data_IF_500548795013
#
_entry.id   IF_500548795013
#
_cell.length_a   1.000
_cell.length_b   1.000
_cell.length_c   1.000
_cell.angle_alpha   90.00
_cell.angle_beta   90.00
_cell.angle_gamma   90.00
#
_symmetry.space_group_name_H-M   'P 1'
#
loop_
_entity.id
_entity.type
_entity.pdbx_description
1 polymer ?
#
# COMPACT_ATOMS: atom_id res chain seq x y z
N UNK A 1 13.89 26.69 -23.13
CA UNK A 1 13.82 25.83 -21.88
C UNK A 1 12.34 26.49 -21.14
N UNK A 2 11.18 25.98 -21.18
CA UNK A 2 10.14 26.58 -20.23
C UNK A 2 10.22 26.17 -18.82
N UNK A 3 10.41 26.86 -17.54
CA UNK A 3 10.55 26.55 -16.33
C UNK A 3 9.95 25.71 -15.89
N UNK A 4 10.17 24.88 -15.18
CA UNK A 4 9.10 23.80 -14.90
C UNK A 4 9.20 24.67 -13.32
N UNK A 5 8.12 25.18 -13.10
CA UNK A 5 6.90 25.52 -12.24
C UNK A 5 6.98 23.90 -11.07
N UNK A 6 8.10 24.62 -10.19
CA UNK A 6 8.02 23.75 -8.93
C UNK A 6 7.40 24.32 -7.75
N UNK A 7 6.25 23.18 -7.72
CA UNK A 7 5.58 23.30 -6.33
C UNK A 7 6.11 23.04 -5.05
N UNK A 8 6.07 23.81 -4.01
CA UNK A 8 7.21 23.91 -2.96
C UNK A 8 6.03 22.58 -1.88
N UNK A 9 4.47 22.82 -2.09
CA UNK A 9 3.63 22.02 -1.14
C UNK A 9 4.13 20.64 -1.63
N UNK A 10 3.99 19.97 -2.36
CA UNK A 10 4.35 18.75 -3.08
C UNK A 10 5.78 18.13 -1.97
N UNK A 11 6.66 18.88 -2.17
CA UNK A 11 8.20 18.68 -1.48
C UNK A 11 7.67 18.48 0.05
N UNK A 12 7.15 19.78 0.73
CA UNK A 12 6.95 19.41 2.16
C UNK A 12 5.62 18.35 2.54
N UNK A 13 4.69 18.04 1.84
CA UNK A 13 4.31 17.27 2.04
C UNK A 13 4.58 15.66 1.39
N UNK A 14 5.69 15.70 0.73
CA UNK A 14 6.19 14.07 0.78
C UNK A 14 7.44 13.91 1.58
N UNK A 15 8.25 15.05 2.35
CA UNK A 15 8.97 14.88 3.18
C UNK A 15 8.40 14.54 4.63
N UNK A 16 7.68 15.13 5.44
CA UNK A 16 6.24 14.47 6.38
C UNK A 16 5.88 13.30 5.75
N UNK A 17 5.29 13.13 4.27
CA UNK A 17 4.91 11.72 4.31
C UNK A 17 5.76 10.80 4.91
N UNK A 18 7.45 10.75 4.23
CA UNK A 18 8.88 9.80 4.84
C UNK A 18 8.56 10.04 5.74
N UNK A 19 8.63 11.00 6.85
CA UNK A 19 9.12 10.73 8.60
C UNK A 19 7.40 10.27 8.79
N UNK A 20 6.23 10.02 8.47
CA UNK A 20 5.50 8.96 9.45
C UNK A 20 5.42 7.82 8.69
N UNK A 21 5.86 7.58 7.46
CA UNK A 21 6.62 6.24 7.23
C UNK A 21 7.36 5.56 7.93
N UNK A 22 8.37 6.45 8.22
CA UNK A 22 9.72 6.35 9.26
C UNK A 22 9.03 5.75 10.38
N UNK A 23 8.49 6.63 11.23
CA UNK A 23 7.79 6.40 12.24
C UNK A 23 6.82 4.86 12.72
N UNK A 24 6.02 4.54 11.54
CA UNK A 24 5.07 3.01 11.25
C UNK A 24 6.06 2.10 11.19
N UNK A 25 7.15 2.18 10.50
CA UNK A 25 8.05 1.27 10.50
C UNK A 25 9.03 0.89 11.15
N UNK A 26 9.02 1.97 12.11
CA UNK A 26 10.00 1.42 13.64
C UNK A 26 9.26 1.00 14.63
N UNK A 27 7.86 1.29 14.62
CA UNK A 27 7.19 1.04 15.51
C UNK A 27 6.48 -0.24 15.77
N UNK A 28 7.25 -1.30 16.02
CA UNK A 28 7.36 -2.71 16.10
C UNK A 28 6.46 -3.02 16.83
N UNK A 29 6.12 -2.29 18.27
CA UNK A 29 5.01 -2.67 19.11
C UNK A 29 3.32 -2.34 18.88
N UNK A 30 2.91 -1.76 17.51
CA UNK A 30 2.18 -1.36 17.19
C UNK A 30 1.18 -3.28 16.79
N UNK A 31 2.42 -3.87 16.38
CA UNK A 31 1.91 -5.00 15.41
C UNK A 31 1.73 -5.89 16.36
N UNK A 32 2.27 -6.10 17.89
CA UNK A 32 2.60 -7.43 18.87
C UNK A 32 0.99 -6.84 20.02
N UNK A 33 -0.04 -7.02 20.33
CA UNK A 33 -1.47 -6.94 21.28
C UNK A 33 -0.64 -7.27 22.49
N UNK A 34 -0.08 -5.76 23.04
CA UNK A 34 0.15 -5.47 24.57
C UNK A 34 -0.92 -4.81 25.15
N UNK A 35 -1.34 -5.57 26.90
CA UNK A 35 -1.98 -4.88 27.24
C UNK A 35 -1.01 -3.49 28.36
N UNK A 36 -0.68 -2.57 27.70
CA UNK A 36 0.14 -1.59 28.24
C UNK A 36 -0.14 0.08 27.46
N UNK A 37 0.42 0.81 28.64
CA UNK A 37 0.56 2.43 28.36
C UNK A 37 1.22 2.24 26.78
N UNK A 38 2.54 1.78 26.90
CA UNK A 38 2.88 2.13 25.44
C UNK A 38 2.64 1.71 23.86
N UNK A 39 2.27 -0.07 23.96
CA UNK A 39 1.39 -0.26 23.11
C UNK A 39 -0.11 0.73 22.31
N UNK A 40 -0.84 1.34 23.46
CA UNK A 40 -1.61 2.42 23.07
C UNK A 40 -1.26 3.54 22.76
N UNK A 41 0.23 4.35 22.73
CA UNK A 41 0.84 5.33 22.89
C UNK A 41 1.31 4.68 21.14
N UNK A 42 2.16 3.44 20.65
CA UNK A 42 2.06 2.55 19.65
C UNK A 42 1.03 2.75 18.52
N UNK A 43 -0.15 2.31 19.09
CA UNK A 43 -1.34 2.88 18.60
C UNK A 43 -1.70 4.53 17.59
N UNK A 44 -1.65 5.01 18.81
CA UNK A 44 -1.63 6.48 18.37
C UNK A 44 -0.58 6.81 17.65
N UNK A 45 0.45 6.91 17.76
CA UNK A 45 1.15 6.85 16.34
C UNK A 45 0.83 6.76 14.97
N UNK A 46 0.84 5.25 14.90
CA UNK A 46 0.08 4.84 13.63
C UNK A 46 -1.12 5.06 13.09
N UNK A 47 -2.06 5.67 13.89
CA UNK A 47 -3.26 6.26 13.24
C UNK A 47 -3.06 7.67 12.59
N UNK A 48 -2.44 8.26 13.94
CA UNK A 48 -1.87 9.77 13.08
C UNK A 48 -0.54 9.52 11.88
N UNK A 49 0.03 8.58 11.93
CA UNK A 49 0.78 8.47 10.53
C UNK A 49 0.52 7.84 9.20
N UNK A 50 -1.08 7.31 9.47
CA UNK A 50 -1.35 6.41 8.25
C UNK A 50 -1.68 6.76 6.97
N UNK A 51 -1.77 8.49 7.21
CA UNK A 51 -2.38 9.51 6.08
C UNK A 51 -1.13 9.21 4.82
N UNK A 52 0.42 8.78 5.48
CA UNK A 52 1.18 9.30 4.54
C UNK A 52 0.91 7.95 2.97
N UNK A 53 0.58 7.08 3.21
CA UNK A 53 0.66 6.39 2.46
C UNK A 53 -0.44 7.08 0.82
N UNK A 54 -1.97 7.34 1.60
CA UNK A 54 -2.51 8.19 0.27
C UNK A 54 -2.07 9.17 -0.51
N UNK A 55 -1.28 9.99 0.70
CA UNK A 55 -0.41 11.40 0.12
C UNK A 55 0.80 10.62 -1.04
N UNK A 56 1.09 9.86 -0.63
CA UNK A 56 2.14 9.20 -1.90
C UNK A 56 1.42 9.12 -3.09
N UNK A 57 0.34 8.23 -3.14
CA UNK A 57 -0.04 8.02 -4.31
C UNK A 57 -0.79 9.23 -4.97
N UNK A 58 -1.52 10.30 -4.17
CA UNK A 58 -2.08 11.38 -4.53
C UNK A 58 -1.11 12.43 -5.35
N UNK A 59 0.15 12.60 -4.49
CA UNK A 59 1.26 13.18 -5.45
C UNK A 59 1.42 12.49 -6.80
N UNK A 60 2.10 11.26 -6.86
CA UNK A 60 2.27 10.26 -7.61
C UNK A 60 1.49 10.67 -8.77
N UNK A 61 -0.29 10.97 -8.46
CA UNK A 61 -1.17 10.91 -9.30
C UNK A 61 -1.00 12.31 -10.14
N UNK A 62 -1.32 13.62 -8.93
CA UNK A 62 -0.96 15.09 -9.40
C UNK A 62 -0.18 15.53 -10.58
N UNK A 63 1.64 14.96 -9.98
CA UNK A 63 2.79 15.21 -11.12
C UNK A 63 2.24 14.21 -12.34
N UNK A 64 1.67 13.01 -12.45
CA UNK A 64 1.74 12.16 -13.71
C UNK A 64 0.92 12.31 -14.53
N UNK A 65 -0.88 12.81 -13.63
CA UNK A 65 -1.73 13.09 -14.62
C UNK A 65 -1.93 13.54 -16.43
N UNK A 66 -0.89 14.81 -16.10
CA UNK A 66 -0.75 15.14 -17.47
C UNK A 66 0.58 15.12 -17.85
N UNK A 67 1.29 13.89 -18.02
CA UNK A 67 2.13 13.31 -18.85
C UNK A 67 1.91 12.90 -20.20
N UNK A 68 0.95 13.31 -20.76
CA UNK A 68 1.10 13.33 -22.13
C UNK A 68 1.16 14.50 -22.72
N UNK A 69 1.13 15.47 -22.22
CA UNK A 69 1.68 16.80 -22.54
C UNK A 69 3.25 16.74 -23.01
N UNK A 70 3.99 15.70 -22.32
CA UNK A 70 5.50 15.88 -22.46
C UNK A 70 5.95 14.86 -22.94
N UNK A 71 5.29 13.70 -22.87
CA UNK A 71 5.79 12.10 -22.87
C UNK A 71 5.03 11.52 -23.78
N UNK A 72 5.29 10.13 -24.90
CA UNK A 72 4.64 9.41 -25.23
C UNK A 72 4.40 8.06 -24.03
N UNK A 73 3.22 7.47 -23.90
CA UNK A 73 2.59 6.46 -23.18
C UNK A 73 4.13 5.23 -22.64
N UNK A 74 4.10 5.21 -23.96
CA UNK A 74 5.38 4.15 -24.16
C UNK A 74 6.84 4.64 -23.47
N UNK A 75 7.06 5.89 -23.47
CA UNK A 75 8.12 6.63 -22.55
C UNK A 75 7.75 6.85 -20.75
N UNK A 76 6.96 6.89 -20.81
CA UNK A 76 6.11 6.84 -19.55
C UNK A 76 6.41 5.76 -18.93
N UNK A 77 5.55 4.26 -19.64
CA UNK A 77 5.77 2.97 -18.70
C UNK A 77 7.22 2.64 -18.86
N UNK A 78 8.35 2.84 -19.89
CA UNK A 78 10.00 2.42 -20.00
C UNK A 78 10.30 3.03 -18.64
N UNK A 79 9.74 4.61 -18.02
CA UNK A 79 10.57 5.15 -16.96
C UNK A 79 9.97 5.22 -15.59
N UNK A 80 8.57 4.27 -16.02
CA UNK A 80 8.17 3.47 -14.13
C UNK A 80 9.13 2.43 -14.29
N UNK A 81 9.03 0.85 -14.94
CA UNK A 81 9.89 0.06 -15.04
C UNK A 81 11.04 0.27 -14.33
N UNK A 82 12.06 1.52 -15.56
CA UNK A 82 13.87 1.76 -14.70
C UNK A 82 13.52 2.24 -13.60
N UNK A 83 12.80 2.84 -12.88
CA UNK A 83 12.97 3.94 -12.00
C UNK A 83 12.15 3.25 -10.73
N UNK A 84 11.44 1.92 -10.63
CA UNK A 84 10.47 1.42 -9.83
C UNK A 84 10.51 -0.04 -9.83
N UNK A 85 9.99 -0.45 -10.76
CA UNK A 85 10.20 -2.41 -10.79
C UNK A 85 11.95 -2.62 -11.03
N UNK A 86 12.72 -2.00 -11.77
CA UNK A 86 14.23 -2.63 -11.79
C UNK A 86 15.00 -2.82 -10.06
N UNK A 87 14.76 -1.31 -9.28
CA UNK A 87 15.66 -1.22 -8.03
C UNK A 87 14.40 -2.18 -7.39
N UNK A 88 13.25 -2.07 -7.34
CA UNK A 88 12.47 -2.92 -6.43
C UNK A 88 12.74 -4.68 -6.57
N UNK A 89 13.06 -5.11 -7.69
CA UNK A 89 13.38 -6.30 -8.04
C UNK A 89 15.15 -6.68 -7.41
N UNK A 90 16.03 -5.53 -7.77
CA UNK A 90 17.01 -5.35 -7.45
C UNK A 90 17.31 -5.53 -5.85
N UNK A 91 16.39 -5.05 -5.22
CA UNK A 91 16.76 -5.27 -3.52
C UNK A 91 15.70 -5.79 -2.75
N UNK A 92 15.01 -6.60 -3.76
CA UNK A 92 14.14 -8.23 -3.75
C UNK A 92 15.13 -9.25 -3.53
N UNK A 93 16.37 -9.14 -4.61
CA UNK A 93 17.30 -10.68 -5.05
C UNK A 93 18.46 -10.42 -3.81
N UNK A 94 18.69 -8.94 -3.60
CA UNK A 94 19.98 -8.41 -2.66
C UNK A 94 19.35 -8.76 -0.96
N UNK A 95 18.07 -9.10 -0.77
CA UNK A 95 17.83 -9.40 0.44
C UNK A 95 17.85 -10.79 0.61
N UNK A 96 17.29 -11.44 -0.35
CA UNK A 96 16.94 -12.79 -0.69
C UNK A 96 18.20 -13.38 -0.25
N UNK A 97 19.48 -13.08 -1.23
CA UNK A 97 20.45 -13.71 -1.14
C UNK A 97 21.19 -13.72 0.19
N UNK A 98 21.18 -12.10 0.86
CA UNK A 98 21.54 -12.41 2.15
C UNK A 98 20.67 -13.14 3.47
N UNK A 99 19.74 -13.52 3.30
CA UNK A 99 18.68 -14.55 3.91
C UNK A 99 19.26 -15.92 3.62
N UNK A 100 19.81 -16.31 2.33
CA UNK A 100 20.31 -17.56 1.82
C UNK A 100 21.61 -17.52 2.49
N UNK A 101 22.69 -16.50 2.57
CA UNK A 101 23.58 -16.40 3.51
C UNK A 101 23.32 -16.73 4.89
N UNK A 102 22.21 -16.42 5.62
CA UNK A 102 22.11 -16.33 7.02
C UNK A 102 21.65 -17.83 7.25
N UNK A 103 21.64 -18.37 6.06
CA UNK A 103 20.56 -20.02 6.37
C UNK A 103 19.29 -19.76 6.54
N UNK A 104 18.69 -18.61 6.79
CA UNK A 104 17.10 -18.69 6.93
C UNK A 104 16.31 -18.89 5.70
N UNK A 105 17.05 -19.12 4.65
CA UNK A 105 16.34 -19.64 3.17
C UNK A 105 17.16 -20.89 2.84
N UNK A 106 16.76 -21.99 2.72
CA UNK A 106 17.89 -22.65 1.42
C UNK A 106 17.48 -22.66 -0.13
N UNK A 107 18.87 -23.17 -0.05
CA UNK A 107 19.27 -23.10 -1.26
C UNK A 107 18.06 -23.38 -2.49
N UNK A 108 17.78 -24.70 -2.22
CA UNK A 108 16.89 -25.47 -3.07
C UNK A 108 15.63 -24.86 -3.47
N UNK A 109 15.08 -23.91 -2.01
CA UNK A 109 13.70 -23.02 -2.61
C UNK A 109 13.76 -22.17 -2.92
N UNK A 110 15.43 -21.52 -3.11
CA UNK A 110 15.90 -20.44 -4.35
C UNK A 110 15.85 -20.81 -5.76
N UNK A 111 15.98 -22.35 -5.81
CA UNK A 111 16.15 -22.99 -7.54
C UNK A 111 14.53 -22.81 -8.02
N UNK A 112 13.31 -23.02 -6.99
CA UNK A 112 12.22 -23.37 -7.43
C UNK A 112 11.14 -22.31 -8.13
N UNK A 113 10.50 -22.50 -8.50
CA UNK A 113 9.11 -21.69 -8.71
C UNK A 113 8.82 -20.46 -7.89
N UNK A 114 8.79 -21.41 -6.72
CA UNK A 114 8.25 -20.37 -5.22
C UNK A 114 9.07 -19.48 -5.08
N UNK A 115 10.23 -19.16 -6.14
CA UNK A 115 10.72 -17.50 -5.64
C UNK A 115 10.09 -16.58 -6.75
N UNK A 116 9.77 -17.30 -7.63
CA UNK A 116 9.06 -16.16 -8.43
C UNK A 116 7.54 -15.75 -7.64
N UNK A 117 7.41 -16.57 -6.93
CA UNK A 117 6.11 -15.92 -5.98
C UNK A 117 6.66 -15.39 -4.96
N UNK A 118 8.44 -15.32 -4.36
CA UNK A 118 8.60 -14.89 -3.05
C UNK A 118 8.55 -13.25 -3.69
N UNK A 119 8.81 -13.29 -4.78
CA UNK A 119 8.97 -11.79 -5.23
C UNK A 119 7.66 -11.14 -5.29
N UNK A 120 6.74 -11.45 -6.35
CA UNK A 120 5.50 -10.91 -6.89
C UNK A 120 4.60 -10.74 -5.44
N UNK A 121 4.29 -11.72 -4.41
CA UNK A 121 3.60 -11.68 -3.28
C UNK A 121 4.77 -11.13 -2.21
N UNK A 122 5.43 -9.98 -2.57
CA UNK A 122 6.44 -9.38 -1.33
C UNK A 122 6.64 -10.20 -0.53
N UNK A 123 7.03 -11.70 -0.14
CA UNK A 123 7.15 -12.50 0.97
C UNK A 123 8.53 -12.21 1.56
N UNK A 124 9.47 -11.72 0.67
CA UNK A 124 10.68 -11.12 1.28
C UNK A 124 11.14 -10.44 1.74
N UNK A 125 9.93 -9.42 1.90
CA UNK A 125 10.43 -7.89 2.75
C UNK A 125 8.63 -8.00 2.56
N UNK A 126 8.21 -7.48 4.05
CA UNK A 126 6.81 -7.31 3.90
C UNK A 126 6.28 -6.09 3.75
N UNK A 127 6.72 -5.08 3.42
CA UNK A 127 6.90 -3.56 3.25
C UNK A 127 7.06 -3.23 1.87
N UNK A 128 7.52 -3.79 1.38
CA UNK A 128 7.70 -4.22 -0.40
C UNK A 128 6.20 -3.81 -0.84
N UNK A 129 5.11 -4.39 -0.04
CA UNK A 129 3.99 -4.48 -0.92
C UNK A 129 3.18 -3.26 -1.32
N UNK A 130 3.86 -1.87 -0.99
CA UNK A 130 3.68 -0.70 -1.69
C UNK A 130 4.44 -0.91 -2.85
N UNK A 131 5.07 -1.61 -3.33
CA UNK A 131 5.90 -1.35 -4.63
C UNK A 131 4.65 -2.00 -5.92
N UNK A 132 3.75 -3.29 -5.66
CA UNK A 132 2.87 -3.79 -6.59
C UNK A 132 2.02 -2.56 -6.79
N UNK A 133 1.52 -2.31 -5.37
CA UNK A 133 -0.13 -1.53 -5.39
C UNK A 133 0.78 0.11 -5.72
N UNK A 134 1.67 0.45 -6.36
CA UNK A 134 1.96 1.73 -6.97
C UNK A 134 2.31 1.72 -8.15
N UNK A 135 3.01 0.27 -8.23
CA UNK A 135 2.84 -0.37 -10.08
C UNK A 135 0.95 -0.16 -10.66
N UNK A 136 -0.08 -0.72 -9.81
CA UNK A 136 -1.04 -1.30 -9.91
C UNK A 136 -1.88 0.54 -10.50
N UNK A 137 -1.14 1.79 -9.44
CA UNK A 137 -1.79 2.89 -9.76
C UNK A 137 -1.04 3.24 -11.52
N UNK A 138 0.18 3.17 -11.55
CA UNK A 138 0.71 3.64 -13.04
C UNK A 138 0.11 3.04 -13.93
N UNK A 139 -0.30 1.81 -13.94
CA UNK A 139 -1.22 1.21 -15.04
C UNK A 139 -2.45 2.02 -15.37
N UNK A 140 -2.91 2.05 -14.24
CA UNK A 140 -4.27 3.53 -14.10
C UNK A 140 -4.12 4.53 -15.22
N UNK A 141 -2.50 5.14 -14.69
CA UNK A 141 -2.92 6.56 -15.01
C UNK A 141 -2.75 6.90 -16.43
N UNK A 142 -2.51 6.20 -17.40
CA UNK A 142 -2.71 6.48 -19.07
C UNK A 142 -4.09 6.57 -19.09
N UNK A 143 -5.27 5.54 -18.44
CA UNK A 143 -6.35 5.92 -18.54
C UNK A 143 -6.75 6.89 -17.86
N UNK A 144 -6.77 7.30 -16.69
CA UNK A 144 -7.24 8.32 -16.24
C UNK A 144 -6.64 9.51 -16.56
N UNK A 145 -5.80 9.86 -17.53
CA UNK A 145 -5.32 10.68 -18.31
C UNK A 145 -5.94 11.03 -19.07
N UNK A 146 -5.93 10.09 -20.43
CA UNK A 146 -7.47 10.27 -21.15
C UNK A 146 -8.49 10.55 -21.01
N UNK A 147 -9.15 10.31 -19.83
CA UNK A 147 -10.50 10.71 -19.36
C UNK A 147 -10.29 12.22 -18.84
N UNK A 148 -9.29 12.47 -18.46
CA UNK A 148 -8.92 14.09 -17.81
C UNK A 148 -8.69 15.02 -18.81
N UNK A 149 -8.37 14.16 -20.01
CA UNK A 149 -8.88 14.78 -21.19
C UNK A 149 -9.56 15.50 -21.93
N UNK A 150 -11.19 14.46 -21.95
CA UNK A 150 -12.12 14.49 -22.78
C UNK A 150 -13.16 15.63 -22.23
N UNK A 151 -13.78 16.17 -22.92
CA UNK A 151 -14.48 17.64 -22.97
C UNK A 151 -15.65 17.00 -21.51
N UNK A 152 -16.48 16.29 -20.49
CA UNK A 152 -16.50 16.16 -19.70
C UNK A 152 -15.82 15.09 -18.73
N UNK A 153 -14.50 14.96 -18.71
CA UNK A 153 -13.20 14.28 -17.93
C UNK A 153 -13.49 14.65 -16.69
N UNK A 154 -13.57 15.81 -15.92
CA UNK A 154 -13.48 16.28 -14.76
C UNK A 154 -14.80 15.56 -14.02
N UNK A 155 -16.02 15.30 -14.50
CA UNK A 155 -17.31 15.48 -14.39
C UNK A 155 -17.10 13.71 -13.87
N UNK A 156 -16.71 13.57 -15.03
CA UNK A 156 -16.57 11.62 -14.78
C UNK A 156 -15.62 11.48 -13.77
N UNK A 157 -13.95 11.93 -13.73
CA UNK A 157 -13.57 11.42 -12.66
C UNK A 157 -13.87 12.24 -11.44
N UNK A 158 -14.64 13.07 -11.17
CA UNK A 158 -15.36 13.20 -9.49
C UNK A 158 -16.46 12.30 -9.04
N UNK A 159 -17.24 11.89 -10.41
CA UNK A 159 -18.52 10.67 -10.53
C UNK A 159 -17.38 9.63 -9.94
N UNK A 160 -16.40 9.18 -10.76
CA UNK A 160 -16.07 7.71 -9.90
C UNK A 160 -15.60 7.87 -8.25
N UNK A 161 -14.77 9.01 -8.24
CA UNK A 161 -14.05 8.97 -7.21
C UNK A 161 -15.57 9.69 -5.91
N UNK A 162 -16.90 10.32 -5.77
CA UNK A 162 -17.48 10.12 -5.63
C UNK A 162 -18.61 8.89 -4.97
N UNK A 163 -18.68 8.33 -6.22
CA UNK A 163 -19.72 6.79 -5.93
C UNK A 163 -18.55 6.13 -5.37
N UNK A 164 -17.54 5.98 -5.28
CA UNK A 164 -16.45 4.75 -4.90
C UNK A 164 -16.46 5.03 -3.68
N UNK A 165 -16.52 6.64 -2.69
CA UNK A 165 -16.54 7.55 -1.21
C UNK A 165 -17.65 6.49 -0.91
N UNK A 166 -19.04 6.59 -1.60
CA UNK A 166 -19.89 6.36 -0.86
C UNK A 166 -20.24 4.91 -0.97
N UNK A 167 -19.92 3.83 -1.74
CA UNK A 167 -19.95 2.43 -1.90
C UNK A 167 -19.05 1.66 -1.21
N UNK A 168 -17.80 2.56 -0.99
CA UNK A 168 -16.85 1.75 0.10
C UNK A 168 -16.87 2.71 1.02
N UNK A 169 -16.72 3.61 1.24
CA UNK A 169 -16.86 3.79 2.90
C UNK A 169 -18.23 4.41 3.61
N UNK A 170 -18.97 5.28 2.88
CA UNK A 170 -19.99 5.72 3.13
C UNK A 170 -21.34 4.56 3.82
N UNK A 171 -21.73 3.56 2.88
CA UNK A 171 -22.73 2.46 3.48
C UNK A 171 -22.18 1.83 3.65
N UNK A 172 -20.79 1.09 3.66
CA UNK A 172 -20.78 0.04 4.68
C UNK A 172 -20.89 0.47 6.54
N UNK A 173 -20.20 1.58 6.32
CA UNK A 173 -20.39 2.28 7.71
C UNK A 173 -21.41 2.60 8.18
N UNK A 174 -22.89 2.85 7.29
CA UNK A 174 -23.95 3.42 7.55
C UNK A 174 -24.69 1.84 8.17
N UNK A 175 -24.71 1.08 7.18
CA UNK A 175 -25.18 -0.61 7.30
C UNK A 175 -25.12 -0.90 8.51
N UNK A 176 -23.58 -0.71 9.19
CA UNK A 176 -22.69 -1.31 10.52
C UNK A 176 -23.65 -0.95 11.21
N UNK A 177 -23.76 0.55 11.68
CA UNK A 177 -24.40 1.22 12.31
C UNK A 177 -26.38 0.96 12.66
N UNK A 178 -26.50 0.66 11.50
CA UNK A 178 -28.34 0.14 11.47
C UNK A 178 -28.09 -1.63 11.68
N UNK A 179 -27.06 -2.16 12.19
CA UNK A 179 -27.15 -3.65 11.94
C UNK A 179 -27.82 -4.20 11.32
N UNK A 180 -27.50 -3.63 9.44
CA UNK A 180 -27.88 -4.78 8.34
C UNK A 180 -26.51 -4.89 7.65
N UNK A 181 -27.17 -6.09 7.30
CA UNK A 181 -26.02 -6.87 6.39
C UNK A 181 -26.03 -6.07 5.23
N UNK A 182 -24.63 -5.71 4.75
CA UNK A 182 -24.10 -4.79 3.46
C UNK A 182 -23.66 -6.06 2.40
N UNK A 183 -24.46 -5.66 1.19
CA UNK A 183 -24.42 -6.64 -0.08
C UNK A 183 -23.12 -5.81 -0.21
N UNK A 184 -21.85 -6.63 -0.63
CA UNK A 184 -20.34 -6.01 -1.09
C UNK A 184 -20.75 -6.01 -2.51
N UNK A 185 -21.17 -6.81 -2.69
CA UNK A 185 -21.72 -6.69 -4.81
C UNK A 185 -22.16 -5.39 -5.36
N UNK A 186 -22.37 -4.43 -4.26
CA UNK A 186 -23.02 -2.80 -4.59
C UNK A 186 -21.61 -1.85 -4.34
N UNK A 187 -20.45 -2.62 -4.25
CA UNK A 187 -19.15 -1.70 -4.23
C UNK A 187 -18.83 -1.51 -5.53
N UNK A 188 -18.59 -0.32 -5.81
CA UNK A 188 -18.53 0.38 -6.92
C UNK A 188 -17.10 -0.38 -7.75
N UNK A 189 -16.98 -1.25 -9.25
CA UNK A 189 -15.91 -1.82 -9.40
C UNK A 189 -14.78 -1.36 -10.01
N UNK A 190 -15.29 0.68 -9.97
CA UNK A 190 -13.70 1.05 -10.54
C UNK A 190 -12.74 1.86 -9.45
N UNK A 191 -13.56 1.43 -7.90
CA UNK A 191 -13.22 1.90 -6.90
C UNK A 191 -11.83 1.45 -6.10
N UNK A 192 -11.21 -0.11 -6.62
CA UNK A 192 -10.40 -0.82 -5.71
C UNK A 192 -11.12 -1.42 -4.87
N UNK A 193 -11.03 -2.70 -4.99
CA UNK A 193 -10.65 -3.43 -3.53
C UNK A 193 -9.80 -3.47 -1.98
N UNK A 194 -9.22 -2.45 -1.95
CA UNK A 194 -7.60 -2.44 -1.10
C UNK A 194 -8.50 -2.04 0.30
N UNK A 195 -9.58 -1.68 0.12
CA UNK A 195 -10.32 -1.86 1.92
C UNK A 195 -10.57 -3.13 2.24
N UNK A 196 -10.59 -4.37 1.41
CA UNK A 196 -10.95 -5.82 1.31
C UNK A 196 -9.90 -5.98 2.69
N UNK A 197 -8.79 -6.32 2.75
CA UNK A 197 -7.66 -7.15 3.63
C UNK A 197 -8.19 -6.14 5.03
N UNK A 198 -8.42 -4.95 5.54
CA UNK A 198 -8.65 -4.60 6.80
C UNK A 198 -9.67 -5.05 7.37
N UNK A 199 -11.05 -5.21 6.12
CA UNK A 199 -12.28 -5.68 7.13
C UNK A 199 -11.96 -7.54 6.96
N UNK A 200 -11.35 -8.12 6.74
CA UNK A 200 -10.85 -9.14 7.46
C UNK A 200 -10.29 -9.80 8.49
N UNK A 201 -9.67 -8.47 9.12
CA UNK A 201 -9.67 -8.32 10.51
C UNK A 201 -10.04 -8.14 11.97
N UNK A 202 -11.40 -7.47 11.76
CA UNK A 202 -12.63 -6.86 12.32
C UNK A 202 -13.04 -8.18 13.00
N UNK A 203 -13.58 -9.14 11.77
CA UNK A 203 -14.65 -10.29 12.27
C UNK A 203 -13.87 -11.55 13.17
N UNK A 204 -12.24 -11.30 12.70
CA UNK A 204 -11.99 -12.68 13.71
C UNK A 204 -11.23 -11.82 15.45
N UNK A 205 -11.70 -10.59 16.12
CA UNK A 205 -11.56 -9.95 16.84
C UNK A 205 -12.57 -10.00 18.06
N UNK A 206 -14.39 -10.44 17.03
CA UNK A 206 -15.23 -10.73 17.59
C UNK A 206 -15.20 -12.33 17.79
N UNK A 207 -14.74 -13.46 17.02
CA UNK A 207 -15.11 -14.50 17.31
C UNK A 207 -14.43 -15.41 18.35
N UNK A 208 -12.88 -14.76 18.56
CA UNK A 208 -11.93 -15.06 19.24
C UNK A 208 -12.23 -14.90 21.10
N UNK A 209 -13.44 -15.12 21.52
CA UNK A 209 -13.39 -14.75 23.09
C UNK A 209 -14.29 -15.91 23.71
N UNK A 210 -14.03 -17.30 22.97
CA UNK A 210 -14.48 -18.21 23.58
C UNK A 210 -13.21 -19.78 24.25
N UNK A 211 -11.98 -19.55 22.88
CA UNK A 211 -11.41 -20.30 23.03
C UNK A 211 -9.76 -20.03 23.30
N UNK A 212 -9.10 -19.67 24.18
CA UNK A 212 -8.30 -19.66 24.64
C UNK A 212 -7.38 -21.19 24.50
N UNK A 213 -6.85 -21.63 23.60
CA UNK A 213 -5.61 -22.52 23.40
C UNK A 213 -4.63 -22.29 22.72
N UNK A 214 -3.70 -21.76 23.07
CA UNK A 214 -2.14 -21.38 22.74
C UNK A 214 -1.54 -21.70 21.68
N UNK A 215 -2.14 -21.22 20.87
CA UNK A 215 -1.60 -21.47 19.27
C UNK A 215 -0.16 -20.65 19.05
N UNK A 216 0.60 -21.72 19.42
CA UNK A 216 2.21 -21.27 18.83
C UNK A 216 2.12 -20.77 17.52
N UNK A 217 2.22 -19.44 17.64
CA UNK A 217 2.23 -18.76 15.84
C UNK A 217 3.57 -18.65 15.57
N UNK A 218 4.24 -19.16 14.57
CA UNK A 218 5.71 -19.32 14.48
C UNK A 218 5.61 -17.55 13.93
N UNK A 219 6.91 -17.23 14.60
CA UNK A 219 7.14 -15.96 14.25
C UNK A 219 7.54 -15.57 12.95
N UNK A 220 7.06 -15.10 11.84
CA UNK A 220 6.90 -14.11 10.98
C UNK A 220 8.35 -12.56 10.25
N UNK A 221 8.25 -12.25 11.98
CA UNK A 221 8.79 -10.78 12.58
C UNK A 221 9.80 -10.51 13.11
N UNK A 222 10.86 -11.14 12.65
CA UNK A 222 12.12 -10.89 13.75
C UNK A 222 12.34 -9.22 13.31
N UNK A 223 12.42 -8.26 14.24
CA UNK A 223 12.99 -7.39 13.96
C UNK A 223 14.03 -7.13 13.24
N UNK A 224 14.43 -6.14 11.62
CA UNK A 224 15.70 -6.55 11.39
C UNK A 224 16.83 -5.38 11.67
N UNK A 225 16.87 -5.26 12.98
CA UNK A 225 18.10 -4.80 13.96
C UNK A 225 18.76 -6.24 14.19
N UNK A 226 20.07 -5.77 13.12
CA UNK A 226 21.31 -7.13 13.60
C UNK A 226 21.46 -7.12 15.20
N UNK A 227 21.59 -8.05 15.95
CA UNK A 227 21.89 -8.33 17.02
C UNK A 227 23.21 -7.84 17.17
N UNK A 228 23.84 -6.43 17.60
CA UNK A 228 24.76 -6.37 18.28
C UNK A 228 25.40 -7.57 19.27
#
# INVERSE_FOLDING_TARGET
MSEKKRYAYFDYLSIAACIAVLYMHHNGLAHHYEKSAMWLISMGIECLCFWAVPVFFMISGAKLMNYRERHTTKEFIKRRIEKVVIPWLAWSAIFLFLQVIKGSVKLEEVLSIKVVSLFLNTEIIGVYWFFPALISVYLCIPVLSAISKSEDGDGILKYIVGVTFITTYCLPWLFEILRIEFNRDLMFPLGGEYSGQFYTVIPEVGNRRSDVKETVIPEPWKPWFLPL
#
